data_IF_045527179757
#
_entry.id   IF_045527179757
#
_cell.length_a   1.000
_cell.length_b   1.000
_cell.length_c   1.000
_cell.angle_alpha   90.00
_cell.angle_beta   90.00
_cell.angle_gamma   90.00
#
_symmetry.space_group_name_H-M   'P 1'
#
loop_
_entity.id
_entity.type
_entity.pdbx_description
1 polymer ?
#
# COMPACT_ATOMS: atom_id res chain seq x y z
N UNK A 1 22.08 14.52 -11.34
CA UNK A 1 20.68 14.20 -11.86
C UNK A 1 19.61 14.79 -10.96
N UNK A 2 19.93 15.07 -9.60
CA UNK A 2 19.19 15.16 -8.84
C UNK A 2 19.49 17.00 -8.98
N UNK A 3 20.03 17.43 -9.75
CA UNK A 3 20.54 18.87 -10.04
C UNK A 3 19.68 19.63 -10.24
N UNK A 4 18.94 19.19 -11.77
CA UNK A 4 17.91 19.15 -12.66
C UNK A 4 16.36 19.09 -12.17
N UNK A 5 16.35 18.46 -11.36
CA UNK A 5 15.49 18.33 -10.58
C UNK A 5 15.21 19.45 -9.42
N UNK A 6 16.35 19.96 -8.87
CA UNK A 6 15.92 20.85 -7.88
C UNK A 6 15.99 22.05 -8.95
N UNK A 7 16.74 22.30 -9.72
CA UNK A 7 16.28 23.58 -11.07
C UNK A 7 14.71 23.71 -11.60
N UNK A 8 14.34 22.35 -11.85
CA UNK A 8 12.84 22.59 -12.03
C UNK A 8 11.80 22.55 -11.14
N UNK A 9 12.18 22.29 -9.84
CA UNK A 9 10.82 22.49 -8.80
C UNK A 9 11.87 24.55 -7.98
N UNK A 10 12.71 24.90 -8.28
CA UNK A 10 13.31 26.42 -7.79
C UNK A 10 12.80 26.05 -6.21
N UNK A 11 11.92 27.25 -5.70
CA UNK A 11 12.00 27.46 -4.35
C UNK A 11 11.22 26.34 -3.65
N UNK A 12 10.31 25.33 -4.44
CA UNK A 12 9.92 24.37 -3.82
C UNK A 12 10.59 23.18 -3.85
N UNK A 13 11.62 23.41 -3.99
CA UNK A 13 13.10 21.60 -4.23
C UNK A 13 12.71 21.02 -2.77
N UNK A 14 13.31 22.07 -1.58
CA UNK A 14 13.74 21.82 -0.23
C UNK A 14 12.51 21.20 0.42
N UNK A 15 11.13 21.80 0.70
CA UNK A 15 9.92 21.41 1.14
C UNK A 15 9.41 20.05 0.32
N UNK A 16 9.72 20.02 -0.85
CA UNK A 16 9.22 18.75 -1.55
C UNK A 16 9.88 17.46 -1.64
N UNK A 17 11.29 17.49 -2.00
CA UNK A 17 11.95 16.43 -1.95
C UNK A 17 12.57 15.90 -0.39
N UNK A 18 12.73 17.17 0.53
CA UNK A 18 12.96 16.71 2.26
C UNK A 18 11.48 16.28 2.91
N UNK A 19 10.73 16.12 2.57
CA UNK A 19 9.11 16.20 3.35
C UNK A 19 9.29 14.87 3.87
N UNK A 20 8.91 14.65 4.98
CA UNK A 20 8.56 13.69 5.54
C UNK A 20 7.29 13.74 6.34
N UNK A 21 6.38 12.53 5.67
CA UNK A 21 5.34 12.00 6.17
C UNK A 21 5.31 12.47 7.36
N UNK A 22 3.86 12.96 8.08
CA UNK A 22 3.93 13.01 9.68
C UNK A 22 3.56 11.87 10.21
N UNK A 23 2.65 10.69 9.62
CA UNK A 23 2.24 9.45 9.84
C UNK A 23 3.60 8.37 9.73
N UNK A 24 3.47 7.74 11.07
CA UNK A 24 4.94 6.63 10.66
C UNK A 24 4.73 5.78 9.90
N UNK A 25 5.61 5.13 8.63
CA UNK A 25 5.68 4.31 7.89
C UNK A 25 5.35 3.09 8.38
N UNK A 26 5.51 2.75 9.81
CA UNK A 26 5.05 1.06 10.17
C UNK A 26 3.66 1.06 10.94
N UNK A 27 3.41 1.81 11.08
CA UNK A 27 1.88 1.84 10.89
C UNK A 27 0.65 1.87 10.04
N UNK A 28 1.49 1.83 9.09
CA UNK A 28 0.97 0.84 7.51
C UNK A 28 0.86 -0.14 7.56
N UNK A 29 -1.05 -0.69 7.35
CA UNK A 29 -1.09 -1.72 6.90
C UNK A 29 -0.73 -1.91 5.21
N UNK A 30 0.48 -2.44 4.96
CA UNK A 30 1.17 -2.78 3.96
C UNK A 30 0.25 -4.34 3.23
N UNK A 31 0.14 -4.09 2.14
CA UNK A 31 -0.17 -5.18 0.86
C UNK A 31 0.76 -6.60 1.14
N UNK A 32 0.56 -7.51 1.32
CA UNK A 32 1.62 -8.80 1.35
C UNK A 32 0.58 -9.83 0.97
N UNK A 33 1.32 -11.35 1.03
CA UNK A 33 0.56 -12.49 0.97
C UNK A 33 -0.51 -12.94 1.84
N UNK A 34 -0.24 -12.57 3.29
CA UNK A 34 -0.99 -12.59 4.08
C UNK A 34 -1.77 -11.52 5.07
N UNK A 35 -2.03 -11.01 3.62
CA UNK A 35 -2.32 -9.15 4.28
C UNK A 35 -4.43 -9.68 4.47
N UNK A 36 -4.63 -11.02 3.77
CA UNK A 36 -6.32 -11.06 4.09
C UNK A 36 -6.13 -11.63 5.55
N UNK A 37 -5.57 -12.16 6.12
CA UNK A 37 -5.25 -12.92 7.59
C UNK A 37 -4.64 -11.75 8.62
N UNK A 38 -3.92 -10.72 7.80
CA UNK A 38 -3.59 -9.54 9.14
C UNK A 38 -4.61 -8.67 9.12
N UNK A 39 -5.03 -8.14 8.21
CA UNK A 39 -6.03 -7.15 8.02
C UNK A 39 -7.31 -7.33 8.26
N UNK A 40 -8.08 -8.28 7.53
CA UNK A 40 -9.04 -8.57 7.46
C UNK A 40 -10.04 -9.02 8.28
N UNK A 41 -9.14 -10.70 8.93
CA UNK A 41 -9.69 -11.80 9.90
C UNK A 41 -10.36 -10.94 11.08
N UNK A 42 -9.77 -10.06 11.76
CA UNK A 42 -10.22 -9.54 13.13
C UNK A 42 -11.14 -8.28 12.52
N UNK A 43 -11.79 -8.31 11.98
CA UNK A 43 -12.97 -7.83 11.63
C UNK A 43 -14.51 -8.12 11.81
N UNK A 44 -15.30 -7.79 11.77
CA UNK A 44 -16.68 -7.86 11.77
C UNK A 44 -17.32 -8.81 10.58
N UNK A 45 -16.69 -9.36 9.44
CA UNK A 45 -16.86 -9.70 8.33
C UNK A 45 -17.28 -11.03 8.60
N UNK A 46 -18.03 -11.59 7.83
CA UNK A 46 -18.59 -12.85 7.88
C UNK A 46 -17.34 -14.18 7.15
N UNK A 47 -17.42 -15.05 7.39
CA UNK A 47 -16.68 -16.07 6.98
C UNK A 47 -16.82 -16.01 5.12
N UNK A 48 -17.88 -16.28 4.90
CA UNK A 48 -18.19 -15.92 3.37
C UNK A 48 -17.87 -14.90 2.54
N UNK A 49 -17.41 -13.74 3.69
CA UNK A 49 -16.87 -12.09 2.91
C UNK A 49 -15.38 -12.60 3.34
N UNK A 50 -14.63 -13.13 4.32
CA UNK A 50 -12.93 -13.48 4.07
C UNK A 50 -12.97 -14.40 3.04
N UNK A 51 -13.39 -15.31 3.16
CA UNK A 51 -13.39 -16.10 1.72
C UNK A 51 -13.50 -15.48 0.38
N UNK A 52 -14.44 -14.72 0.19
CA UNK A 52 -14.49 -14.04 -1.32
C UNK A 52 -12.83 -13.32 -1.42
N UNK A 53 -12.59 -12.12 -0.10
CA UNK A 53 -11.90 -11.84 -0.32
C UNK A 53 -10.19 -12.33 -0.13
N UNK A 54 -9.92 -13.84 0.44
CA UNK A 54 -8.73 -14.40 0.08
C UNK A 54 -8.76 -14.46 -1.43
N UNK A 55 -9.87 -15.15 -1.94
CA UNK A 55 -10.39 -15.40 -3.78
C UNK A 55 -9.74 -14.00 -4.52
N UNK A 56 -10.46 -12.86 -4.12
CA UNK A 56 -9.99 -11.81 -5.06
C UNK A 56 -8.55 -11.68 -5.04
N UNK A 57 -7.77 -11.55 -3.91
CA UNK A 57 -6.74 -11.39 -3.74
C UNK A 57 -5.64 -12.35 -4.09
N UNK A 58 -5.76 -13.70 -4.93
CA UNK A 58 -5.22 -14.74 -5.21
C UNK A 58 -5.26 -14.99 -6.68
N UNK A 59 -5.85 -14.53 -7.52
CA UNK A 59 -6.77 -14.10 -8.91
C UNK A 59 -6.08 -12.85 -9.32
N UNK A 60 -5.60 -13.53 -10.54
CA UNK A 60 -5.16 -11.72 -11.60
C UNK A 60 -3.70 -12.31 -11.30
N UNK A 61 -3.16 -10.93 -11.79
CA UNK A 61 -1.27 -11.00 -12.30
C UNK A 61 -0.89 -11.16 -10.66
N UNK A 62 -1.34 -10.31 -10.14
CA UNK A 62 -1.13 -9.51 -8.77
C UNK A 62 -1.76 -10.78 -7.69
N UNK A 63 -1.72 -11.64 -8.10
CA UNK A 63 -2.14 -12.77 -7.28
C UNK A 63 -0.85 -13.43 -5.95
N UNK A 64 -1.59 -12.99 -4.97
CA UNK A 64 -0.37 -13.39 -3.82
C UNK A 64 0.28 -12.66 -3.26
N UNK A 65 0.42 -10.86 -3.83
CA UNK A 65 1.20 -10.03 -3.63
C UNK A 65 0.87 -9.10 -2.65
N UNK A 66 -0.92 -9.19 -2.52
CA UNK A 66 -1.36 -8.13 -1.63
C UNK A 66 -2.50 -7.49 -2.34
N UNK A 67 -2.00 -7.14 -3.40
CA UNK A 67 -2.52 -6.20 -4.15
C UNK A 67 -3.76 -6.95 -4.96
N UNK A 68 -4.49 -6.37 -6.14
CA UNK A 68 -5.52 -6.96 -6.59
C UNK A 68 -5.60 -6.27 -8.04
N UNK A 69 -5.67 -7.48 -8.82
CA UNK A 69 -6.15 -7.07 -10.25
C UNK A 69 -6.89 -8.16 -10.95
N UNK A 70 -8.05 -7.45 -11.46
CA UNK A 70 -9.22 -8.06 -12.39
C UNK A 70 -9.14 -7.73 -13.32
#
# INVERSE_FOLDING_TARGET
MIDKITELLGDKADDLLNYKAKFPKEQLNLPGPDFVDRVFVQSDRSINVLKNLQWLFSHGRLAGTGYVSI
#
